data_IF_247873352189
#
_entry.id   IF_247873352189
#
_cell.length_a   1.000
_cell.length_b   1.000
_cell.length_c   1.000
_cell.angle_alpha   90.00
_cell.angle_beta   90.00
_cell.angle_gamma   90.00
#
_symmetry.space_group_name_H-M   'P 1'
#
loop_
_entity.id
_entity.type
_entity.pdbx_description
1 polymer ?
#
# COMPACT_ATOMS: atom_id res chain seq x y z
N UNK A 1 19.64 35.39 7.46
CA UNK A 1 19.82 35.43 6.34
C UNK A 1 18.69 34.11 5.43
N UNK A 2 17.74 34.99 5.27
CA UNK A 2 16.00 34.79 4.81
C UNK A 2 16.31 33.33 4.38
N UNK A 3 15.36 32.00 4.81
CA UNK A 3 15.64 31.31 4.19
C UNK A 3 14.34 31.13 2.63
N UNK A 4 14.52 30.76 1.63
CA UNK A 4 13.40 30.99 0.46
C UNK A 4 13.33 29.37 0.11
N UNK A 5 13.77 28.21 0.63
CA UNK A 5 13.67 26.57 0.12
C UNK A 5 13.18 26.20 1.52
N UNK A 6 11.68 25.47 0.81
CA UNK A 6 11.25 25.23 2.48
C UNK A 6 11.21 23.66 2.66
N UNK A 7 10.36 22.71 2.14
CA UNK A 7 10.67 21.00 2.07
C UNK A 7 10.96 21.20 0.90
N UNK A 8 12.69 19.60 1.05
CA UNK A 8 12.61 19.35 0.01
C UNK A 8 13.34 17.60 0.03
N UNK A 9 12.66 17.16 -0.92
CA UNK A 9 12.60 15.84 -0.84
C UNK A 9 13.92 15.11 -2.40
N UNK A 10 15.00 13.75 -2.10
CA UNK A 10 15.64 13.58 -2.89
C UNK A 10 15.69 12.14 -2.64
N UNK A 11 15.52 11.76 -4.32
CA UNK A 11 15.54 10.07 -4.66
C UNK A 11 17.24 9.59 -4.39
N UNK A 12 17.56 9.25 -3.87
CA UNK A 12 18.76 8.84 -2.99
C UNK A 12 19.16 7.37 -3.82
N UNK A 13 20.08 7.37 -4.56
CA UNK A 13 20.84 5.87 -5.30
C UNK A 13 21.15 5.21 -4.63
N UNK A 14 21.05 4.18 -4.81
CA UNK A 14 21.61 2.92 -4.33
C UNK A 14 22.10 1.48 -5.53
N UNK A 15 22.75 0.94 -5.44
CA UNK A 15 23.22 -0.31 -5.98
C UNK A 15 22.33 -1.44 -6.26
N UNK A 16 21.62 -2.12 -6.85
CA UNK A 16 21.01 -3.29 -7.20
C UNK A 16 20.91 -3.93 -5.17
N UNK A 17 20.23 -4.04 -4.94
CA UNK A 17 19.77 -4.73 -3.59
C UNK A 17 19.77 -6.39 -3.73
N UNK A 18 20.26 -7.27 -3.77
CA UNK A 18 20.28 -8.28 -3.25
C UNK A 18 19.36 -9.37 -2.23
N UNK A 19 19.44 -10.72 -1.91
CA UNK A 19 19.18 -11.01 -1.05
C UNK A 19 20.30 -11.50 -0.09
N UNK A 20 20.10 -10.78 0.89
CA UNK A 20 21.45 -11.17 2.18
C UNK A 20 22.24 -9.77 2.35
N UNK A 21 22.06 -8.95 1.43
CA UNK A 21 22.52 -7.87 1.48
C UNK A 21 22.38 -6.95 3.00
N UNK A 22 23.07 -6.25 3.55
CA UNK A 22 23.26 -5.22 4.38
C UNK A 22 22.79 -3.63 4.46
N UNK A 23 21.61 -3.83 4.12
CA UNK A 23 20.49 -2.77 3.68
C UNK A 23 20.78 -1.30 4.57
N UNK A 24 20.88 -1.74 6.05
CA UNK A 24 20.96 -1.18 7.06
C UNK A 24 22.56 -0.14 6.83
N UNK A 25 23.65 -0.64 6.65
CA UNK A 25 24.96 -0.08 5.76
C UNK A 25 24.94 0.67 4.82
N UNK A 26 23.96 -0.42 3.99
CA UNK A 26 23.93 0.65 2.62
C UNK A 26 23.29 2.13 2.46
N UNK A 27 22.54 1.58 3.26
CA UNK A 27 21.74 2.77 3.50
C UNK A 27 22.13 4.50 4.17
N UNK A 28 22.91 4.02 4.88
CA UNK A 28 24.09 5.05 6.18
C UNK A 28 24.98 4.93 4.88
N UNK A 29 25.19 4.64 4.50
CA UNK A 29 26.97 5.10 3.39
C UNK A 29 25.93 5.65 2.58
N UNK A 30 25.11 5.20 1.54
CA UNK A 30 24.22 6.14 0.58
C UNK A 30 23.82 7.37 1.10
N UNK A 31 23.17 7.90 2.06
CA UNK A 31 22.50 9.19 2.71
C UNK A 31 23.86 9.92 2.88
N UNK A 32 25.24 9.79 3.66
CA UNK A 32 26.48 10.21 4.32
C UNK A 32 26.66 10.45 2.84
N UNK A 33 27.51 9.71 1.89
CA UNK A 33 27.82 9.85 0.37
C UNK A 33 27.16 10.73 -0.46
N UNK A 34 25.88 11.02 -0.86
CA UNK A 34 25.09 11.82 -1.16
C UNK A 34 25.45 13.31 -0.87
N UNK A 35 24.97 12.88 0.83
CA UNK A 35 25.29 14.57 1.41
C UNK A 35 26.52 15.36 1.03
N UNK A 36 27.46 14.47 1.37
CA UNK A 36 29.37 15.04 1.09
C UNK A 36 29.11 15.28 -0.79
N UNK A 37 28.88 14.52 -1.16
CA UNK A 37 28.93 14.87 -2.99
C UNK A 37 28.00 16.04 -3.29
N UNK A 38 26.43 16.29 -2.83
CA UNK A 38 26.20 16.96 -3.61
C UNK A 38 26.15 18.00 -2.46
N UNK A 39 26.60 18.57 -1.74
CA UNK A 39 26.93 19.57 -0.58
C UNK A 39 26.05 20.31 -0.01
N UNK A 40 24.93 18.84 0.52
CA UNK A 40 23.97 19.28 1.56
C UNK A 40 24.37 18.78 2.64
N UNK A 41 23.50 19.36 4.48
CA UNK A 41 23.98 19.30 5.26
C UNK A 41 22.64 18.13 5.76
N UNK A 42 23.04 17.28 6.82
CA UNK A 42 21.98 16.15 7.37
C UNK A 42 21.84 16.75 9.14
N UNK A 43 20.23 16.93 9.07
CA UNK A 43 19.38 17.75 9.92
C UNK A 43 19.17 16.72 11.28
N UNK A 44 18.59 17.37 12.55
CA UNK A 44 17.58 16.51 13.19
C UNK A 44 16.21 16.81 12.57
N UNK A 45 15.78 16.04 12.78
CA UNK A 45 14.05 15.71 12.05
C UNK A 45 14.23 15.56 10.49
N UNK A 46 15.23 15.65 10.19
CA UNK A 46 15.02 14.91 8.24
C UNK A 46 14.75 13.59 8.58
N UNK A 47 14.04 12.99 7.53
CA UNK A 47 12.90 12.29 7.32
C UNK A 47 13.91 10.80 6.18
N UNK A 48 14.42 10.16 6.32
CA UNK A 48 14.76 8.94 5.54
C UNK A 48 13.40 8.17 5.22
N UNK A 49 12.96 8.09 4.22
CA UNK A 49 12.57 6.80 3.50
C UNK A 49 12.74 5.69 2.50
N UNK A 50 12.84 4.19 2.90
CA UNK A 50 13.12 3.21 2.46
C UNK A 50 11.93 2.54 1.24
N UNK A 51 12.26 1.91 0.34
CA UNK A 51 11.19 1.13 -0.11
C UNK A 51 10.81 0.15 0.66
N UNK A 52 9.58 -0.59 0.67
CA UNK A 52 9.52 -2.17 1.32
C UNK A 52 10.43 -2.71 0.33
N UNK A 53 10.43 -2.80 -1.40
CA UNK A 53 10.80 -3.26 -1.80
C UNK A 53 12.44 -3.90 -1.51
N UNK A 54 13.29 -2.81 -1.77
CA UNK A 54 14.29 -2.41 -0.87
C UNK A 54 14.48 -3.55 -0.07
N UNK A 55 13.84 -3.15 1.23
CA UNK A 55 13.65 -4.37 2.76
C UNK A 55 13.54 -5.48 2.35
N UNK A 56 12.45 -5.72 1.76
CA UNK A 56 11.99 -7.09 1.29
C UNK A 56 12.72 -7.94 0.56
N UNK A 57 13.33 -7.08 -0.77
CA UNK A 57 14.43 -7.71 -1.35
C UNK A 57 15.91 -8.29 -0.35
N UNK A 58 16.90 -7.64 0.28
CA UNK A 58 17.38 -7.88 0.97
C UNK A 58 17.57 -8.81 2.52
N UNK A 59 15.81 -9.05 2.88
CA UNK A 59 15.24 -10.06 3.99
C UNK A 59 15.46 -11.50 3.08
N UNK A 60 15.50 -11.24 1.61
CA UNK A 60 15.12 -12.36 0.90
C UNK A 60 13.91 -12.81 1.52
N UNK A 61 12.64 -12.15 1.58
CA UNK A 61 11.28 -13.04 1.57
C UNK A 61 10.56 -13.56 0.79
N UNK A 62 11.26 -14.48 0.37
CA UNK A 62 10.41 -15.00 -0.52
C UNK A 62 9.70 -16.72 -0.33
N UNK A 63 8.51 -16.95 -1.15
CA UNK A 63 7.95 -18.11 -0.82
C UNK A 63 7.54 -18.66 -2.65
N UNK A 64 7.58 -19.57 -2.72
CA UNK A 64 7.17 -20.36 -4.11
C UNK A 64 5.66 -20.39 -3.87
N UNK A 65 5.40 -20.48 -5.40
CA UNK A 65 4.00 -21.24 -5.64
C UNK A 65 3.20 -22.47 -4.65
N UNK A 66 4.13 -22.89 -4.80
CA UNK A 66 4.08 -24.26 -4.05
C UNK A 66 4.13 -24.51 -2.16
N UNK A 67 5.10 -23.57 -1.80
CA UNK A 67 4.90 -23.55 -0.44
C UNK A 67 3.69 -22.72 -0.12
N UNK A 68 2.82 -21.65 -1.02
CA UNK A 68 1.72 -20.72 -0.81
C UNK A 68 0.70 -21.97 -0.58
N UNK A 69 0.64 -23.12 -1.95
CA UNK A 69 -0.03 -23.96 -2.38
C UNK A 69 -0.37 -24.73 -0.82
N UNK A 70 0.76 -25.57 -0.45
CA UNK A 70 0.69 -26.58 0.55
C UNK A 70 0.06 -25.62 1.86
N UNK A 71 0.52 -24.14 2.44
CA UNK A 71 -0.04 -23.55 3.17
C UNK A 71 -1.69 -23.68 3.21
N UNK A 72 -2.26 -23.23 1.93
CA UNK A 72 -3.17 -23.29 1.29
C UNK A 72 -4.28 -24.44 1.40
N UNK A 73 -3.86 -25.97 1.22
CA UNK A 73 -4.40 -26.91 1.47
C UNK A 73 -4.49 -27.77 2.94
N UNK A 74 -3.27 -26.64 3.90
CA UNK A 74 -3.67 -27.11 5.02
C UNK A 74 -4.92 -26.23 6.05
N UNK A 75 -5.12 -25.06 4.98
CA UNK A 75 -6.12 -24.29 5.73
C UNK A 75 -6.97 -24.40 5.57
N UNK A 76 -7.87 -24.84 4.44
CA UNK A 76 -8.59 -25.50 3.84
C UNK A 76 -9.07 -27.19 3.71
N UNK A 77 -8.39 -28.07 4.48
CA UNK A 77 -8.49 -29.14 5.01
C UNK A 77 -9.75 -29.72 5.28
N UNK A 78 -10.09 -29.95 3.75
CA UNK A 78 -11.55 -30.71 4.51
C UNK A 78 -12.62 -30.43 3.35
N UNK A 79 -12.11 -29.56 2.18
CA UNK A 79 -12.61 -29.10 1.29
C UNK A 79 -11.92 -29.59 0.13
N UNK A 80 -12.64 -29.30 -1.22
CA UNK A 80 -11.82 -29.43 -2.53
C UNK A 80 -12.35 -28.34 -3.10
N UNK A 81 -13.28 -27.49 -2.55
CA UNK A 81 -13.89 -25.99 -3.28
C UNK A 81 -13.26 -25.10 -2.34
N UNK A 82 -13.15 -23.76 -3.40
CA UNK A 82 -13.31 -22.44 -2.58
C UNK A 82 -13.64 -21.21 -3.36
N UNK A 83 -14.08 -20.70 -2.48
CA UNK A 83 -14.71 -18.96 -2.66
C UNK A 83 -13.74 -18.10 -2.70
N UNK A 84 -13.40 -17.50 -3.91
CA UNK A 84 -12.50 -15.82 -3.11
C UNK A 84 -13.06 -15.16 -3.86
N UNK A 85 -12.83 -13.68 -2.56
CA UNK A 85 -13.87 -12.76 -2.67
C UNK A 85 -12.95 -11.31 -2.98
N UNK A 86 -13.02 -10.67 -4.06
CA UNK A 86 -12.59 -9.35 -4.42
C UNK A 86 -10.90 -9.05 -4.63
N UNK A 87 -10.78 -9.68 -5.19
CA UNK A 87 -9.15 -9.81 -5.26
C UNK A 87 -8.45 -9.23 -6.13
N UNK A 88 -7.60 -7.97 -5.98
CA UNK A 88 -7.54 -6.36 -6.68
C UNK A 88 -7.01 -7.30 -8.13
N UNK A 89 -7.35 -6.38 -9.33
CA UNK A 89 -6.72 -7.38 -10.74
C UNK A 89 -6.02 -6.98 -11.13
N UNK A 90 -5.01 -7.22 -10.59
CA UNK A 90 -3.73 -7.37 -10.56
C UNK A 90 -2.63 -8.43 -11.60
N UNK A 91 -1.49 -8.46 -12.61
CA UNK A 91 -1.07 -9.42 -12.85
C UNK A 91 -0.12 -9.76 -11.61
N UNK A 92 0.53 -8.89 -11.23
CA UNK A 92 1.73 -8.92 -10.47
C UNK A 92 1.68 -9.13 -9.00
N UNK A 93 0.36 -8.59 -8.61
CA UNK A 93 -0.26 -8.76 -7.21
C UNK A 93 -1.33 -10.27 -6.96
N UNK A 94 -2.16 -10.35 -7.37
CA UNK A 94 -2.24 -11.38 -7.57
C UNK A 94 -2.72 -12.98 -8.57
N UNK A 95 -2.10 -12.61 -9.49
CA UNK A 95 -2.09 -14.37 -10.45
C UNK A 95 -0.95 -15.28 -10.12
N UNK A 96 -0.16 -14.98 -9.24
CA UNK A 96 0.54 -16.12 -8.73
C UNK A 96 0.32 -16.92 -7.72
N UNK A 97 -0.36 -15.79 -6.78
CA UNK A 97 -1.11 -16.50 -5.71
C UNK A 97 -2.76 -17.35 -6.19
N UNK A 98 -3.16 -16.79 -7.06
CA UNK A 98 -4.57 -17.43 -7.64
C UNK A 98 -4.03 -18.77 -8.04
N UNK A 99 -2.86 -18.75 -8.76
CA UNK A 99 -1.96 -19.99 -9.48
C UNK A 99 -1.91 -21.18 -8.15
N UNK A 100 -1.59 -20.56 -6.91
CA UNK A 100 -1.39 -21.55 -5.72
C UNK A 100 -2.38 -22.20 -5.04
N UNK A 101 -3.38 -21.37 -5.38
CA UNK A 101 -4.77 -21.39 -4.56
C UNK A 101 -5.40 -22.56 -5.86
N UNK A 102 -5.27 -22.34 -7.44
CA UNK A 102 -5.60 -23.98 -8.10
C UNK A 102 -5.26 -24.96 -7.89
N UNK A 103 -3.87 -24.64 -7.18
CA UNK A 103 -3.35 -25.92 -7.20
C UNK A 103 -3.81 -26.74 -5.62
N UNK A 104 -4.61 -25.67 -4.68
CA UNK A 104 -4.91 -26.83 -3.30
C UNK A 104 -6.14 -26.87 -3.47
N UNK A 105 -7.37 -26.35 -4.71
CA UNK A 105 -8.50 -26.82 -4.85
C UNK A 105 -8.61 -27.26 -6.22
N UNK A 106 -9.67 -27.76 -6.08
CA UNK A 106 -10.12 -28.17 -7.65
C UNK A 106 -11.27 -27.91 -8.15
N UNK A 107 -12.18 -27.05 -7.24
CA UNK A 107 -13.26 -25.80 -7.57
C UNK A 107 -12.98 -24.46 -7.06
N UNK A 108 -12.87 -23.06 -7.98
CA UNK A 108 -12.86 -22.14 -7.54
C UNK A 108 -14.15 -21.41 -8.12
N UNK A 109 -14.34 -20.85 -6.87
CA UNK A 109 -15.71 -19.53 -6.96
C UNK A 109 -15.04 -18.20 -6.97
N UNK A 110 -14.41 -17.71 -7.80
CA UNK A 110 -14.35 -16.34 -7.99
C UNK A 110 -15.77 -15.16 -8.09
N UNK A 111 -16.03 -14.73 -7.28
CA UNK A 111 -16.10 -13.08 -6.94
C UNK A 111 -15.63 -11.49 -6.94
N UNK A 112 -15.65 -10.80 -8.17
CA UNK A 112 -15.68 -10.13 -8.61
C UNK A 112 -15.98 -9.11 -8.13
N UNK A 113 -15.68 -7.62 -7.67
CA UNK A 113 -16.40 -6.04 -7.31
C UNK A 113 -16.25 -5.57 -9.25
N UNK A 114 -17.48 -4.89 -8.92
CA UNK A 114 -17.93 -3.56 -10.44
C UNK A 114 -18.51 -3.02 -10.17
N UNK A 115 -18.39 -1.87 -11.01
CA UNK A 115 -17.25 -1.51 -12.24
C UNK A 115 -15.94 -1.96 -11.95
N UNK A 116 -15.61 -1.49 -10.51
CA UNK A 116 -14.10 -1.82 -10.53
C UNK A 116 -13.49 -2.87 -8.72
N UNK A 117 -12.28 -2.74 -9.14
CA UNK A 117 -11.53 -3.89 -7.25
C UNK A 117 -11.98 -2.33 -6.58
N UNK A 118 -11.34 -2.97 -5.59
CA UNK A 118 -11.30 -1.78 -4.00
C UNK A 118 -10.29 -0.64 -4.20
N UNK A 119 -9.54 -0.93 -5.22
CA UNK A 119 -8.47 0.31 -5.67
C UNK A 119 -8.77 0.78 -7.36
N UNK A 120 -9.70 0.76 -7.53
CA UNK A 120 -10.00 1.55 -8.78
C UNK A 120 -9.97 0.54 -10.19
N UNK A 121 -9.35 -0.35 -10.39
CA UNK A 121 -9.15 -1.32 -11.26
C UNK A 121 -10.35 -1.42 -12.02
N UNK A 122 -10.85 -0.94 -13.17
CA UNK A 122 -11.96 -1.36 -14.08
C UNK A 122 -12.45 -2.71 -14.60
N UNK A 123 -12.96 -3.57 -13.97
CA UNK A 123 -13.47 -4.78 -14.91
C UNK A 123 -14.47 -4.38 -16.43
N UNK A 124 -14.68 -3.30 -16.52
CA UNK A 124 -15.77 -2.80 -17.30
C UNK A 124 -16.18 -1.18 -17.78
N UNK A 125 -16.41 -1.06 -18.92
CA UNK A 125 -17.02 0.47 -19.19
C UNK A 125 -18.16 1.20 -18.35
N UNK A 126 -18.05 2.22 -17.41
CA UNK A 126 -18.60 2.44 -16.44
C UNK A 126 -20.45 3.15 -17.05
N UNK A 127 -19.89 3.67 -18.28
CA UNK A 127 -20.65 4.61 -19.14
C UNK A 127 -21.93 3.47 -19.64
N UNK A 128 -21.38 2.60 -20.44
CA UNK A 128 -21.66 1.41 -20.76
C UNK A 128 -22.99 0.53 -19.78
N UNK A 129 -22.09 0.40 -18.53
CA UNK A 129 -22.69 -0.44 -17.39
C UNK A 129 -24.12 0.46 -17.24
N UNK A 130 -23.83 2.15 -17.33
CA UNK A 130 -25.19 2.99 -17.15
C UNK A 130 -26.25 2.78 -17.95
N UNK A 131 -25.81 2.77 -19.50
CA UNK A 131 -27.07 2.70 -20.57
C UNK A 131 -27.26 1.14 -20.59
N UNK A 132 -26.89 0.04 -20.25
CA UNK A 132 -27.59 -1.01 -20.19
C UNK A 132 -28.42 -1.04 -18.81
N UNK A 133 -28.67 -0.01 -17.62
CA UNK A 133 -29.36 -0.18 -16.51
C UNK A 133 -28.81 -1.46 -15.15
N UNK A 134 -27.85 -1.49 -15.26
CA UNK A 134 -27.09 -2.30 -14.63
C UNK A 134 -27.17 -1.45 -13.21
N UNK A 135 -27.66 -2.27 -12.05
CA UNK A 135 -27.57 -1.30 -10.52
C UNK A 135 -26.09 -2.33 -9.74
N UNK A 136 -24.85 -1.89 -9.34
CA UNK A 136 -24.00 -2.13 -8.63
C UNK A 136 -24.10 -2.82 -7.93
N UNK A 137 -25.37 -2.23 -7.16
CA UNK A 137 -25.61 -2.29 -5.28
C UNK A 137 -26.79 -4.05 -5.43
N UNK A 138 -27.56 -4.20 -6.50
CA UNK A 138 -28.43 -5.22 -6.41
C UNK A 138 -28.30 -6.26 -7.68
N UNK A 139 -27.62 -6.19 -8.89
CA UNK A 139 -27.44 -7.09 -9.48
C UNK A 139 -26.27 -7.90 -9.18
N UNK A 140 -26.59 -9.18 -9.91
CA UNK A 140 -25.26 -10.50 -9.87
C UNK A 140 -25.46 -10.72 -11.46
N UNK A 141 -24.21 -10.77 -12.34
CA UNK A 141 -23.37 -10.89 -12.92
C UNK A 141 -23.19 -12.39 -13.24
N UNK A 142 -23.46 -13.55 -13.89
CA UNK A 142 -22.72 -14.02 -14.32
C UNK A 142 -21.85 -14.18 -15.45
N UNK A 143 -20.44 -14.50 -15.44
CA UNK A 143 -19.56 -14.89 -16.89
C UNK A 143 -20.23 -14.62 -18.49
N UNK A 144 -21.28 -15.32 -18.17
CA UNK A 144 -21.79 -15.64 -19.73
C UNK A 144 -22.59 -14.12 -19.64
N UNK A 145 -23.11 -13.66 -18.82
CA UNK A 145 -23.85 -12.54 -18.86
C UNK A 145 -23.39 -11.37 -18.81
N UNK A 146 -22.06 -11.48 -18.05
CA UNK A 146 -21.02 -10.29 -18.52
C UNK A 146 -20.46 -10.02 -19.83
N UNK A 147 -20.19 -11.36 -20.52
CA UNK A 147 -19.75 -11.50 -22.23
C UNK A 147 -20.68 -11.20 -22.79
N UNK A 148 -21.84 -11.33 -22.70
CA UNK A 148 -23.02 -11.05 -23.68
C UNK A 148 -23.25 -9.53 -23.69
N UNK A 149 -22.86 -8.93 -22.38
CA UNK A 149 -23.47 -7.68 -22.00
C UNK A 149 -22.20 -6.35 -22.49
N UNK A 150 -21.14 -7.15 -22.03
CA UNK A 150 -19.38 -6.43 -22.26
C UNK A 150 -18.86 -6.69 -23.67
N UNK A 151 -19.46 -7.75 -24.41
CA UNK A 151 -18.52 -8.36 -25.35
C UNK A 151 -17.65 -9.66 -24.92
N UNK A 152 -17.17 -10.33 -26.12
CA UNK A 152 -16.62 -11.84 -25.38
C UNK A 152 -14.95 -11.43 -24.62
N UNK A 153 -14.60 -10.18 -25.39
CA UNK A 153 -12.80 -10.18 -24.72
C UNK A 153 -13.07 -8.56 -23.90
N UNK A 154 -13.32 -8.42 -22.67
CA UNK A 154 -13.25 -7.01 -22.26
C UNK A 154 -12.16 -6.48 -21.37
N UNK A 155 -11.26 -5.74 -21.94
CA UNK A 155 -10.02 -5.24 -22.01
C UNK A 155 -9.67 -3.85 -20.60
N UNK A 156 -8.89 -4.25 -19.78
CA UNK A 156 -9.07 -3.05 -19.20
C UNK A 156 -8.07 -1.96 -19.67
N UNK A 157 -8.55 -1.03 -19.85
CA UNK A 157 -7.92 0.38 -20.24
C UNK A 157 -7.18 0.75 -20.84
N UNK A 158 -6.06 0.59 -19.18
CA UNK A 158 -4.85 0.93 -19.18
C UNK A 158 -3.97 -0.16 -19.71
N UNK A 159 -4.20 -1.72 -19.58
CA UNK A 159 -3.13 -2.64 -19.11
C UNK A 159 -3.53 -3.55 -20.68
N UNK A 160 -4.85 -3.48 -21.24
CA UNK A 160 -5.23 -4.16 -22.61
C UNK A 160 -5.60 -5.46 -21.91
N UNK A 161 -5.34 -6.01 -20.77
CA UNK A 161 -5.51 -7.53 -20.27
C UNK A 161 -7.11 -7.86 -20.02
N UNK A 162 -8.04 -8.55 -20.78
CA UNK A 162 -9.29 -9.04 -20.25
C UNK A 162 -8.87 -10.21 -18.81
N UNK A 163 -8.84 -9.66 -17.88
CA UNK A 163 -8.40 -10.36 -16.29
C UNK A 163 -9.35 -11.53 -16.32
N UNK A 164 -10.82 -11.40 -16.55
CA UNK A 164 -11.47 -12.51 -15.86
C UNK A 164 -11.06 -13.70 -17.05
N UNK A 165 -10.98 -13.75 -18.07
CA UNK A 165 -10.68 -14.46 -18.88
C UNK A 165 -8.89 -14.93 -18.58
N UNK A 166 -7.70 -13.94 -18.56
CA UNK A 166 -6.94 -14.61 -17.62
C UNK A 166 -6.71 -15.22 -16.33
N UNK A 167 -7.92 -14.58 -15.77
CA UNK A 167 -7.94 -16.07 -14.01
C UNK A 167 -8.62 -16.96 -14.51
N UNK A 168 -9.51 -16.95 -15.66
CA UNK A 168 -9.61 -18.35 -15.88
C UNK A 168 -8.71 -19.54 -16.77
N UNK A 169 -8.18 -18.75 -17.29
CA UNK A 169 -6.49 -19.70 -18.27
C UNK A 169 -5.98 -20.09 -17.32
N UNK A 170 -5.49 -19.16 -16.22
CA UNK A 170 -4.76 -19.31 -14.86
C UNK A 170 -5.00 -20.56 -13.90
N UNK A 171 -6.68 -20.66 -13.68
CA UNK A 171 -7.06 -21.49 -12.82
C UNK A 171 -7.06 -22.81 -13.72
N UNK A 172 -7.23 -22.83 -14.66
CA UNK A 172 -7.25 -24.19 -15.92
C UNK A 172 -5.92 -24.73 -16.08
N UNK A 173 -4.85 -23.70 -16.29
CA UNK A 173 -3.73 -24.43 -16.31
C UNK A 173 -3.01 -24.88 -15.36
N UNK A 174 -3.53 -24.88 -14.05
CA UNK A 174 -3.69 -25.43 -12.66
C UNK A 174 -3.88 -26.56 -12.52
N UNK A 175 -5.01 -26.86 -13.59
CA UNK A 175 -5.95 -28.28 -13.32
C UNK A 175 -6.85 -28.29 -12.57
N UNK A 176 -7.49 -26.50 -11.95
CA UNK A 176 -8.67 -26.68 -11.35
C UNK A 176 -9.89 -25.99 -11.93
N UNK A 177 -11.20 -26.05 -11.78
CA UNK A 177 -12.48 -25.81 -12.36
C UNK A 177 -12.28 -24.06 -11.94
N UNK A 178 -13.03 -23.57 -12.73
CA UNK A 178 -13.37 -21.75 -12.11
C UNK A 178 -14.50 -21.26 -12.52
N UNK A 179 -15.65 -20.88 -11.98
CA UNK A 179 -16.60 -20.14 -12.02
C UNK A 179 -16.75 -18.64 -11.72
N UNK A 180 -16.84 -17.94 -12.44
CA UNK A 180 -16.80 -16.07 -12.06
C UNK A 180 -18.41 -15.56 -11.98
N UNK A 181 -18.46 -14.47 -10.89
CA UNK A 181 -19.38 -13.69 -10.89
C UNK A 181 -18.89 -12.66 -10.55
N UNK A 182 -19.81 -11.39 -10.55
CA UNK A 182 -19.28 -10.41 -10.46
C UNK A 182 -20.70 -9.79 -9.72
N UNK A 183 -20.65 -9.46 -8.51
CA UNK A 183 -21.54 -9.08 -7.59
C UNK A 183 -20.75 -8.02 -6.12
N UNK A 184 -21.47 -6.82 -5.88
CA UNK A 184 -20.88 -6.16 -4.88
C UNK A 184 -20.90 -6.93 -3.32
N UNK A 185 -22.27 -7.56 -3.24
CA UNK A 185 -22.38 -7.87 -1.94
C UNK A 185 -21.77 -8.86 -1.01
N UNK A 186 -20.65 -8.96 -0.51
CA UNK A 186 -19.77 -9.69 0.03
C UNK A 186 -20.30 -11.49 0.35
N UNK A 187 -21.78 -11.55 0.78
CA UNK A 187 -22.44 -12.53 1.13
C UNK A 187 -22.74 -13.51 0.19
N UNK A 188 -22.50 -13.10 -0.94
CA UNK A 188 -23.26 -13.91 -2.48
C UNK A 188 -22.16 -14.95 -2.69
N UNK A 189 -21.22 -14.89 -2.26
CA UNK A 189 -20.15 -16.09 -2.62
C UNK A 189 -20.71 -17.43 -1.50
N UNK A 190 -21.41 -16.87 -0.73
CA UNK A 190 -21.70 -18.40 0.57
C UNK A 190 -22.98 -18.66 -0.18
N UNK A 191 -23.63 -18.54 -1.31
CA UNK A 191 -25.09 -18.94 -2.00
C UNK A 191 -24.09 -20.09 -2.49
N UNK A 192 -23.08 -20.02 -3.22
CA UNK A 192 -21.93 -21.05 -4.45
C UNK A 192 -21.09 -22.09 -2.89
N UNK A 193 -20.30 -21.34 -1.79
CA UNK A 193 -19.36 -22.12 -0.61
C UNK A 193 -19.70 -21.93 0.55
N UNK A 194 -19.57 -22.60 1.82
CA UNK A 194 -19.03 -22.06 2.71
C UNK A 194 -17.89 -21.66 3.36
N UNK A 195 -16.80 -22.08 2.49
CA UNK A 195 -15.00 -21.85 2.68
C UNK A 195 -14.99 -20.41 1.54
N UNK A 196 -14.41 -19.57 2.37
CA UNK A 196 -14.07 -18.53 1.79
C UNK A 196 -12.64 -17.50 1.78
N UNK A 197 -11.84 -16.91 1.26
CA UNK A 197 -10.85 -16.66 1.05
C UNK A 197 -11.02 -15.38 0.46
N UNK A 198 -10.87 -14.10 1.31
CA UNK A 198 -10.60 -12.69 1.12
C UNK A 198 -9.56 -12.02 0.53
N UNK A 199 -9.73 -11.79 -0.55
CA UNK A 199 -8.60 -11.51 -1.28
C UNK A 199 -8.06 -9.87 -1.61
N UNK A 200 -9.50 -9.19 -1.05
CA UNK A 200 -9.16 -7.93 -1.00
C UNK A 200 -8.27 -7.31 0.02
N UNK A 201 -7.40 -5.85 0.09
CA UNK A 201 -6.52 -5.92 1.02
C UNK A 201 -7.44 -4.99 1.86
N UNK A 202 -8.10 -3.75 1.81
CA UNK A 202 -8.13 -2.70 3.05
C UNK A 202 -9.53 -3.16 3.71
N UNK A 203 -10.72 -3.50 2.53
CA UNK A 203 -11.73 -4.05 3.31
C UNK A 203 -11.51 -5.18 4.13
N UNK A 204 -10.77 -6.17 4.02
CA UNK A 204 -10.54 -7.41 4.56
C UNK A 204 -11.26 -7.75 5.86
N UNK A 205 -10.94 -7.07 6.84
CA UNK A 205 -11.57 -7.32 8.27
C UNK A 205 -12.67 -6.93 8.35
N UNK A 206 -13.41 -6.25 7.51
CA UNK A 206 -14.96 -5.92 7.61
C UNK A 206 -15.44 -6.94 6.73
N UNK A 207 -15.07 -7.54 5.75
CA UNK A 207 -15.53 -8.72 4.77
C UNK A 207 -15.56 -9.62 5.80
N UNK A 208 -14.32 -10.12 6.26
CA UNK A 208 -13.97 -11.14 7.18
C UNK A 208 -15.25 -11.09 8.22
N UNK A 209 -15.42 -10.55 8.68
CA UNK A 209 -16.72 -10.21 9.80
C UNK A 209 -17.81 -10.74 9.26
N UNK A 210 -17.87 -9.69 8.20
CA UNK A 210 -19.65 -9.68 7.61
C UNK A 210 -19.74 -11.41 7.49
N UNK A 211 -19.15 -12.15 6.53
CA UNK A 211 -19.27 -13.31 6.10
C UNK A 211 -19.29 -14.35 7.28
N UNK A 212 -18.51 -13.68 8.84
CA UNK A 212 -18.68 -14.92 9.71
C UNK A 212 -20.01 -14.72 10.23
N UNK A 213 -20.82 -13.37 9.94
CA UNK A 213 -22.41 -13.69 10.13
C UNK A 213 -22.49 -14.99 9.84
N UNK A 214 -22.84 -15.53 9.36
CA UNK A 214 -23.56 -16.04 8.25
C UNK A 214 -23.99 -17.94 8.44
N UNK A 215 -22.34 -18.19 8.93
CA UNK A 215 -22.34 -19.38 9.78
C UNK A 215 -21.77 -20.16 8.50
N UNK A 216 -20.20 -19.54 8.08
CA UNK A 216 -19.24 -20.23 7.33
C UNK A 216 -18.74 -20.92 8.07
N UNK A 217 -18.55 -22.33 7.04
CA UNK A 217 -16.96 -23.59 7.42
C UNK A 217 -15.48 -22.39 7.58
N UNK A 218 -15.43 -22.07 6.61
CA UNK A 218 -14.12 -21.61 6.69
C UNK A 218 -14.01 -20.00 6.24
N UNK A 219 -13.45 -19.14 6.92
CA UNK A 219 -12.91 -17.54 6.40
C UNK A 219 -11.85 -17.00 6.56
N UNK A 220 -10.49 -17.18 5.77
CA UNK A 220 -9.38 -17.01 5.72
C UNK A 220 -9.64 -15.20 4.81
N UNK A 221 -8.35 -14.79 5.54
CA UNK A 221 -7.73 -13.63 4.07
C UNK A 221 -6.30 -14.23 3.69
N UNK A 222 -6.17 -13.05 2.42
CA UNK A 222 -4.56 -13.55 2.17
C UNK A 222 -3.10 -12.90 3.49
N UNK A 223 -4.07 -11.97 4.48
CA UNK A 223 -3.38 -11.71 5.60
C UNK A 223 -3.09 -13.27 6.27
N UNK A 224 -4.10 -13.97 6.26
CA UNK A 224 -4.11 -15.22 7.12
C UNK A 224 -2.96 -16.31 6.21
N UNK A 225 -2.40 -16.32 5.01
CA UNK A 225 -1.32 -17.08 4.69
C UNK A 225 -0.07 -16.48 3.97
N UNK A 226 0.91 -17.62 4.69
CA UNK A 226 2.52 -17.62 4.96
C UNK A 226 2.85 -16.87 6.23
N UNK A 227 1.74 -17.09 6.58
CA UNK A 227 2.39 -16.43 8.52
C UNK A 227 3.36 -16.69 9.28
N UNK A 228 3.53 -18.01 8.99
CA UNK A 228 5.04 -18.76 9.55
C UNK A 228 5.81 -19.44 8.29
N UNK A 229 6.94 -19.66 8.69
CA UNK A 229 7.52 -20.26 7.68
C UNK A 229 7.23 -21.84 7.40
N UNK A 230 6.95 -22.11 6.36
CA UNK A 230 6.55 -23.53 6.07
C UNK A 230 7.07 -24.32 6.41
N UNK A 231 8.65 -24.52 5.81
CA UNK A 231 9.73 -24.75 5.76
C UNK A 231 11.42 -24.14 6.48
N UNK A 232 12.37 -24.49 6.83
CA UNK A 232 13.70 -23.95 7.00
C UNK A 232 13.78 -22.87 5.72
N UNK A 233 14.01 -21.74 6.10
CA UNK A 233 14.97 -20.84 4.95
C UNK A 233 13.49 -19.96 4.42
N UNK A 234 12.40 -21.18 4.25
CA UNK A 234 10.82 -20.27 3.46
C UNK A 234 10.71 -18.57 4.40
N UNK A 235 10.14 -17.34 3.10
CA UNK A 235 9.75 -16.55 3.53
C UNK A 235 8.49 -16.66 4.36
N UNK A 236 8.28 -15.69 5.07
CA UNK A 236 6.78 -15.66 5.85
C UNK A 236 6.65 -14.08 6.15
N UNK A 237 5.32 -13.67 6.29
CA UNK A 237 5.09 -12.47 7.10
C UNK A 237 3.99 -12.70 8.39
N UNK A 238 3.92 -12.25 9.46
CA UNK A 238 3.08 -12.98 10.25
C UNK A 238 2.04 -11.54 10.57
N UNK A 239 2.17 -10.58 9.99
CA UNK A 239 1.30 -9.13 10.03
C UNK A 239 0.47 -9.29 8.96
N UNK A 240 0.63 -9.64 7.56
CA UNK A 240 0.57 -9.25 6.29
C UNK A 240 0.06 -10.45 5.45
N UNK A 241 1.15 -11.71 5.62
CA UNK A 241 0.85 -12.82 5.01
C UNK A 241 1.28 -12.25 3.46
N UNK A 242 0.47 -13.06 2.48
CA UNK A 242 0.78 -12.33 1.23
C UNK A 242 -0.15 -10.92 0.43
N UNK A 243 -0.46 -10.38 1.50
CA UNK A 243 -1.01 -9.09 1.51
C UNK A 243 0.35 -8.19 1.46
N UNK A 244 0.20 -7.31 -0.16
CA UNK A 244 1.81 -6.61 -0.53
C UNK A 244 2.67 -7.29 -0.96
N UNK A 245 2.33 -8.65 -1.13
CA UNK A 245 3.52 -9.69 -1.77
C UNK A 245 3.27 -9.05 -3.41
N UNK A 246 4.22 -9.56 -4.06
CA UNK A 246 4.84 -9.04 -5.36
C UNK A 246 5.50 -10.38 -6.11
N UNK A 247 4.49 -10.49 -7.21
CA UNK A 247 5.71 -11.56 -8.31
C UNK A 247 7.04 -11.55 -8.49
N UNK A 248 7.88 -11.73 -8.44
CA UNK A 248 9.34 -12.03 -7.87
C UNK A 248 9.78 -12.72 -9.35
N UNK A 249 9.52 -14.25 -9.62
CA UNK A 249 9.97 -14.65 -10.83
C UNK A 249 8.36 -15.41 -11.20
N UNK A 250 8.38 -16.38 -11.84
CA UNK A 250 7.01 -17.01 -12.54
C UNK A 250 6.50 -18.41 -11.34
N UNK A 251 7.46 -18.39 -9.98
CA UNK A 251 7.42 -19.34 -9.41
C UNK A 251 7.57 -19.09 -8.18
N UNK A 252 8.00 -17.75 -7.62
CA UNK A 252 8.36 -16.90 -6.83
C UNK A 252 7.70 -16.19 -6.79
N UNK A 253 7.10 -15.88 -4.94
CA UNK A 253 6.26 -14.21 -4.70
C UNK A 253 7.47 -13.91 -3.91
N UNK A 254 7.34 -12.30 -4.12
CA UNK A 254 8.11 -11.43 -2.83
C UNK A 254 7.21 -11.02 -2.02
N UNK A 255 7.17 -11.46 -0.56
CA UNK A 255 6.73 -11.07 0.43
C UNK A 255 6.70 -9.36 1.11
N UNK A 256 5.82 -9.06 1.85
CA UNK A 256 6.20 -7.41 2.10
C UNK A 256 7.25 -7.89 3.34
N UNK A 257 7.88 -6.81 3.59
CA UNK A 257 8.78 -6.58 4.76
C UNK A 257 8.46 -7.14 6.31
N UNK A 258 9.07 -7.79 6.66
CA UNK A 258 8.69 -8.24 8.49
C UNK A 258 9.75 -7.84 8.85
N UNK A 259 9.45 -7.54 10.48
CA UNK A 259 10.28 -6.65 11.43
C UNK A 259 11.75 -5.64 11.20
N UNK A 260 10.33 -4.87 10.81
CA UNK A 260 10.75 -3.45 9.64
C UNK A 260 10.83 -2.53 11.04
N UNK A 261 10.18 -2.50 12.30
CA UNK A 261 10.89 -2.01 13.46
C UNK A 261 12.30 -1.93 13.76
N UNK A 262 12.64 -3.38 13.62
CA UNK A 262 14.36 -3.73 14.10
C UNK A 262 15.35 -2.71 12.92
N UNK A 263 14.87 -2.69 11.72
CA UNK A 263 15.76 -2.37 10.13
C UNK A 263 15.57 -0.55 10.49
N UNK A 264 14.37 0.10 10.89
CA UNK A 264 14.19 1.64 10.84
C UNK A 264 14.80 1.84 12.05
N UNK A 265 15.19 1.15 13.33
CA UNK A 265 15.94 1.57 14.22
C UNK A 265 17.10 1.65 14.29
N UNK A 266 17.94 0.15 13.47
CA UNK A 266 19.12 0.22 12.94
C UNK A 266 19.97 1.33 12.13
N UNK A 267 18.99 2.12 11.43
CA UNK A 267 19.21 2.98 10.38
C UNK A 267 19.67 4.02 11.37
N UNK A 268 18.58 4.71 11.92
CA UNK A 268 18.20 5.85 13.10
C UNK A 268 19.76 5.55 13.80
N UNK A 269 19.49 4.91 14.81
CA UNK A 269 21.10 4.50 15.28
C UNK A 269 22.40 4.67 14.50
N UNK A 270 22.30 4.18 13.27
CA UNK A 270 23.87 4.22 12.42
C UNK A 270 24.16 5.12 12.10
N UNK A 271 22.94 6.42 11.76
CA UNK A 271 22.62 7.73 11.50
C UNK A 271 23.25 8.65 12.23
N UNK A 272 22.62 8.12 13.96
CA UNK A 272 23.11 8.75 15.02
C UNK A 272 24.33 8.83 15.27
N UNK A 273 25.23 7.65 15.22
CA UNK A 273 26.32 7.51 15.40
C UNK A 273 27.83 8.01 14.75
N UNK A 274 27.28 8.27 13.00
CA UNK A 274 28.06 8.61 12.37
C UNK A 274 28.00 10.11 11.64
N UNK A 275 27.00 10.48 12.37
CA UNK A 275 26.32 12.04 11.93
C UNK A 275 25.97 12.86 13.45
N UNK A 276 25.61 12.55 14.40
CA UNK A 276 25.63 12.83 15.33
C UNK A 276 23.84 13.59 15.50
N UNK A 277 23.07 13.36 14.55
CA UNK A 277 21.95 13.68 13.96
C UNK A 277 20.45 12.88 14.22
N UNK A 278 19.44 13.39 15.07
CA UNK A 278 18.52 12.48 15.27
C UNK A 278 17.92 12.47 14.13
N UNK A 279 17.76 11.43 13.17
CA UNK A 279 17.07 11.09 11.86
C UNK A 279 15.99 10.16 11.80
N UNK A 280 14.98 10.89 11.15
CA UNK A 280 13.89 9.77 11.74
C UNK A 280 14.01 8.96 10.12
N UNK A 281 13.43 8.22 10.34
CA UNK A 281 13.18 6.46 9.15
C UNK A 281 12.11 5.77 9.32
N UNK A 282 11.38 5.59 8.40
CA UNK A 282 10.25 4.79 7.69
C UNK A 282 10.44 4.12 6.78
N UNK A 283 10.05 2.94 6.64
CA UNK A 283 9.63 1.92 5.65
C UNK A 283 8.52 2.56 4.50
N UNK A 284 8.74 2.35 3.30
CA UNK A 284 7.05 3.25 2.43
C UNK A 284 6.89 1.79 1.26
N UNK A 285 6.04 2.08 1.38
CA UNK A 285 5.28 1.00 0.68
C UNK A 285 4.34 2.00 -0.64
N UNK A 286 3.44 1.14 -1.53
CA UNK A 286 3.09 2.29 -2.17
C UNK A 286 2.17 3.28 -1.63
N UNK A 287 2.19 4.63 -2.10
CA UNK A 287 1.74 5.96 -1.48
C UNK A 287 0.48 6.01 -2.10
N UNK A 288 -0.68 6.77 -1.03
CA UNK A 288 -2.07 6.94 -1.36
C UNK A 288 -2.61 7.84 -2.16
N UNK A 289 -2.07 7.72 -3.22
CA UNK A 289 -2.24 8.74 -4.83
C UNK A 289 -3.93 7.92 -5.64
N UNK A 290 -4.56 8.74 -5.93
CA UNK A 290 -4.97 8.19 -6.74
C UNK A 290 -4.94 8.89 -8.00
N UNK A 291 -4.96 8.41 -9.12
CA UNK A 291 -4.48 8.51 -10.73
C UNK A 291 -6.28 9.70 -10.79
N UNK A 292 -6.05 10.98 -10.79
CA UNK A 292 -7.28 11.40 -11.78
C UNK A 292 -7.61 10.77 -13.10
N UNK A 293 -7.19 10.33 -13.71
CA UNK A 293 -7.29 9.91 -15.10
C UNK A 293 -8.02 8.69 -15.39
N UNK A 294 -7.26 7.35 -14.59
CA UNK A 294 -7.36 6.03 -14.35
C UNK A 294 -8.55 6.70 -13.46
N UNK A 295 -8.64 6.98 -12.68
CA UNK A 295 -9.39 6.46 -11.39
C UNK A 295 -8.57 5.45 -9.99
N UNK A 296 -7.61 5.00 -10.30
CA UNK A 296 -6.72 3.94 -10.02
C UNK A 296 -6.43 4.64 -8.72
N UNK A 297 -6.25 4.37 -7.66
CA UNK A 297 -5.65 4.60 -6.28
C UNK A 297 -4.29 3.20 -6.40
N UNK A 298 -2.85 4.16 -6.67
CA UNK A 298 -2.27 2.93 -6.49
C UNK A 298 -1.35 2.97 -4.66
N UNK A 299 -3.20 2.04 -4.24
CA UNK A 299 -2.31 1.84 -2.76
C UNK A 299 -2.96 0.22 -3.13
N UNK A 300 -1.72 -0.94 -3.42
CA UNK A 300 -1.91 -2.30 -3.66
C UNK A 300 -1.59 -2.88 -2.33
N UNK A 301 -0.40 -2.07 -1.35
CA UNK A 301 0.34 -2.92 0.04
C UNK A 301 -1.03 -2.12 0.94
N UNK A 302 -0.59 -2.95 2.24
CA UNK A 302 -1.68 -3.12 3.18
C UNK A 302 -1.70 -1.66 4.07
N UNK A 303 -0.32 -1.46 3.80
CA UNK A 303 -0.31 0.27 4.62
C UNK A 303 0.46 0.81 3.98
N UNK A 304 0.72 2.52 4.20
CA UNK A 304 2.07 3.41 3.16
C UNK A 304 3.20 2.98 4.04
N UNK A 305 2.86 2.85 5.43
CA UNK A 305 4.31 2.77 6.08
C UNK A 305 4.42 1.35 6.97
N UNK A 306 5.04 -0.02 7.06
CA UNK A 306 5.01 -0.85 8.00
C UNK A 306 5.69 -0.53 8.99
N UNK A 307 6.98 0.30 8.89
CA UNK A 307 7.59 0.53 10.07
C UNK A 307 7.67 1.88 9.60
N UNK A 308 8.20 2.90 11.36
CA UNK A 308 8.82 3.84 11.33
C UNK A 308 8.98 4.20 12.70
N UNK A 309 10.33 4.92 12.61
CA UNK A 309 10.91 5.86 14.06
C UNK A 309 9.98 6.31 14.71
N UNK A 310 9.74 6.49 16.19
CA UNK A 310 9.06 7.48 17.04
C UNK A 310 8.75 8.87 16.60
N UNK A 311 9.66 9.64 16.44
CA UNK A 311 9.39 10.91 15.64
C UNK A 311 8.08 11.32 14.72
N UNK A 312 7.92 10.15 13.92
CA UNK A 312 6.95 10.10 12.75
C UNK A 312 5.32 9.79 13.55
N UNK A 313 5.21 9.50 14.60
CA UNK A 313 3.91 9.42 14.92
C UNK A 313 2.98 10.08 15.58
N UNK A 314 1.84 10.32 14.74
CA UNK A 314 0.98 11.12 15.23
C UNK A 314 0.39 11.79 13.78
N UNK A 315 -0.05 13.20 13.86
CA UNK A 315 -0.89 14.18 12.72
C UNK A 315 -0.10 15.03 12.57
N UNK A 316 0.34 15.87 11.45
CA UNK A 316 0.60 17.10 11.46
C UNK A 316 0.24 18.26 11.86
N UNK A 317 0.95 19.08 12.56
CA UNK A 317 0.34 20.32 13.54
C UNK A 317 0.14 21.91 12.35
N UNK A 318 0.22 21.33 11.86
CA UNK A 318 -0.46 22.56 10.64
C UNK A 318 -1.15 23.39 11.15
N UNK A 319 -0.45 25.08 10.66
CA UNK A 319 -1.31 26.06 11.04
C UNK A 319 -1.48 26.67 9.55
N UNK A 320 -2.89 27.25 9.38
CA UNK A 320 -3.68 27.58 7.86
C UNK A 320 -3.03 29.81 8.02
N UNK A 321 -2.14 29.53 7.73
CA UNK A 321 -1.19 31.03 7.29
C UNK A 321 -2.49 31.78 6.37
N UNK A 322 -2.87 31.31 5.87
CA UNK A 322 -4.34 32.17 5.04
C UNK A 322 -5.16 32.37 5.55
N UNK A 323 -5.56 31.40 6.38
CA UNK A 323 -6.79 32.10 7.57
C UNK A 323 -6.28 32.70 8.67
N UNK A 324 -5.39 33.07 9.22
CA UNK A 324 -4.51 33.91 10.13
C UNK A 324 -4.14 35.26 9.51
N UNK A 325 -3.94 35.37 8.65
CA UNK A 325 -3.83 36.54 7.55
C UNK A 325 -5.33 37.47 6.87
N UNK A 326 -6.15 36.53 6.93
CA UNK A 326 -7.62 36.75 6.23
C UNK A 326 -8.59 37.33 7.22
N UNK A 327 -7.92 36.66 8.78
CA UNK A 327 -9.11 36.92 9.43
C UNK A 327 -8.38 37.74 11.26
N UNK A 328 -6.97 37.71 10.90
CA UNK A 328 -6.41 38.12 12.28
C UNK A 328 -5.53 39.42 11.60
N UNK A 329 -4.90 39.73 10.52
CA UNK A 329 -3.81 40.55 10.50
C UNK A 329 -4.18 41.32 9.00
N UNK A 330 -5.20 42.05 8.43
CA UNK A 330 -5.81 42.38 7.68
C UNK A 330 -4.98 43.79 7.53
N UNK A 331 -5.18 44.44 8.64
CA UNK A 331 -4.58 45.51 8.88
C UNK A 331 -3.47 45.85 9.91
N UNK A 332 -2.55 44.85 9.06
CA UNK A 332 -1.32 45.12 10.15
C UNK A 332 -0.30 45.41 8.63
N UNK A 333 0.54 45.98 8.64
CA UNK A 333 2.03 45.91 7.70
C UNK A 333 3.02 44.24 8.27
N UNK A 334 3.87 44.31 6.64
CA UNK A 334 4.28 43.09 6.60
C UNK A 334 5.12 43.10 7.68
N UNK A 335 5.66 43.69 8.63
CA UNK A 335 6.54 43.46 9.63
C UNK A 335 5.97 42.86 10.65
N UNK A 336 4.34 43.78 10.87
CA UNK A 336 4.13 43.35 12.27
C UNK A 336 2.90 41.93 12.00
N UNK A 337 2.65 41.55 10.46
CA UNK A 337 2.07 40.77 10.55
C UNK A 337 2.77 39.27 10.62
N UNK A 338 4.39 39.53 10.13
CA UNK A 338 5.40 38.38 10.39
C UNK A 338 5.60 38.01 11.84
N UNK A 339 4.96 38.98 12.87
CA UNK A 339 5.77 39.06 13.99
C UNK A 339 4.74 38.27 14.59
N UNK A 340 3.81 38.72 14.05
CA UNK A 340 1.97 38.08 14.78
C UNK A 340 1.42 36.47 14.61
N UNK A 341 2.75 36.43 13.59
CA UNK A 341 2.59 35.05 13.10
C UNK A 341 3.47 34.34 13.69
N UNK A 342 4.80 34.64 14.09
CA UNK A 342 5.75 33.97 15.13
C UNK A 342 5.08 33.62 16.57
N UNK A 343 4.79 34.52 16.95
CA UNK A 343 3.91 34.44 18.41
C UNK A 343 2.63 33.85 18.17
N UNK A 344 2.41 33.87 17.53
CA UNK A 344 1.01 32.79 16.82
C UNK A 344 1.65 31.31 17.13
N UNK A 345 2.76 30.98 16.85
CA UNK A 345 3.02 29.81 15.77
C UNK A 345 3.82 28.76 17.49
N UNK A 346 4.07 30.10 18.19
CA UNK A 346 5.17 29.85 19.52
C UNK A 346 4.28 29.32 20.80
N UNK A 347 2.71 30.48 20.55
CA UNK A 347 2.11 30.16 21.33
C UNK A 347 0.72 28.98 21.67
N UNK A 348 0.87 28.12 20.10
CA UNK A 348 -0.25 27.48 20.20
C UNK A 348 -0.15 26.07 20.53
N UNK A 349 -1.28 25.53 21.42
CA UNK A 349 -0.88 24.00 21.81
C UNK A 349 -1.11 22.91 20.56
N UNK A 350 -0.49 21.72 21.02
CA UNK A 350 -0.23 20.44 20.11
C UNK A 350 -1.60 20.24 19.69
N UNK A 351 -2.87 19.90 20.55
CA UNK A 351 -4.03 19.60 19.93
C UNK A 351 -4.94 21.19 19.40
N UNK A 352 -5.31 20.99 18.23
CA UNK A 352 -6.37 21.75 17.58
C UNK A 352 -7.53 21.12 16.90
N UNK A 353 -7.68 20.15 17.33
CA UNK A 353 -8.82 18.89 16.83
C UNK A 353 -10.13 19.97 17.27
N UNK A 354 -10.71 20.69 16.37
CA UNK A 354 -12.20 21.65 16.65
C UNK A 354 -12.66 22.93 17.02
N UNK A 355 -11.32 23.57 16.36
CA UNK A 355 -10.82 24.93 16.57
C UNK A 355 -11.37 25.58 14.90
N UNK A 356 -12.33 26.85 15.20
CA UNK A 356 -12.44 27.36 14.11
C UNK A 356 -11.11 27.83 13.56
N UNK A 357 -9.61 27.82 13.53
CA UNK A 357 -8.19 27.55 13.10
C UNK A 357 -7.73 26.22 12.49
N UNK A 358 -8.41 25.16 12.86
CA UNK A 358 -8.44 23.78 12.33
C UNK A 358 -9.68 23.26 11.46
N UNK A 359 -10.70 24.30 11.04
CA UNK A 359 -11.48 23.64 10.17
C UNK A 359 -11.67 23.69 8.71
N UNK A 360 -11.37 22.10 8.36
CA UNK A 360 -11.01 22.46 6.97
C UNK A 360 -9.66 20.80 6.67
N UNK A 361 -9.29 20.45 7.85
CA UNK A 361 -8.46 19.64 7.70
C UNK A 361 -8.84 18.15 7.95
N UNK A 362 -8.65 17.82 7.10
CA UNK A 362 -8.90 15.83 6.81
C UNK A 362 -7.92 15.71 8.24
N UNK A 363 -7.81 14.71 9.51
CA UNK A 363 -6.74 14.76 10.29
C UNK A 363 -5.94 13.30 9.22
N UNK A 364 -4.31 13.56 8.16
CA UNK A 364 -3.72 12.73 7.81
C UNK A 364 -2.65 12.45 8.47
N UNK A 365 -2.11 10.80 9.00
CA UNK A 365 -0.83 10.29 9.73
C UNK A 365 0.17 10.95 8.67
N UNK A 366 0.94 11.53 9.55
CA UNK A 366 2.29 11.88 9.29
C UNK A 366 2.97 10.67 8.42
N UNK A 367 3.16 9.34 8.73
CA UNK A 367 3.50 8.65 8.05
C UNK A 367 3.27 8.25 6.35
N UNK A 368 1.49 8.27 6.31
CA UNK A 368 1.02 8.47 4.77
C UNK A 368 1.06 9.33 4.20
N UNK A 369 1.48 10.69 4.60
CA UNK A 369 2.18 11.74 3.81
C UNK A 369 3.39 11.40 3.43
N UNK A 370 4.23 11.38 4.57
CA UNK A 370 5.67 11.37 4.03
C UNK A 370 5.88 10.32 3.24
N UNK A 371 5.02 8.85 3.38
CA UNK A 371 5.28 7.40 2.68
C UNK A 371 4.81 7.55 1.11
N UNK A 372 3.73 8.58 1.44
CA UNK A 372 3.11 8.89 -0.60
C UNK A 372 4.25 10.00 -0.97
N UNK A 373 5.07 10.81 -0.26
CA UNK A 373 5.53 11.78 -0.87
C UNK A 373 7.12 10.95 -1.53
N UNK A 374 7.61 10.14 -0.17
CA UNK A 374 8.34 9.02 -1.01
C UNK A 374 8.22 8.16 -1.94
N UNK A 375 6.96 7.77 -2.04
CA UNK A 375 6.49 7.20 -3.53
C UNK A 375 6.13 7.77 -4.56
N UNK A 376 6.18 9.62 -4.45
CA UNK A 376 5.83 9.96 -5.63
C UNK A 376 7.26 10.19 -6.50
N UNK A 377 8.06 10.24 -5.61
CA UNK A 377 9.76 11.10 -5.36
C UNK A 377 10.54 9.58 -6.30
N UNK A 378 10.18 8.32 -5.61
CA UNK A 378 10.71 7.29 -6.32
C UNK A 378 10.61 6.94 -7.47
N UNK A 379 9.12 6.87 -7.47
CA UNK A 379 7.87 6.70 -8.87
C UNK A 379 8.28 4.81 -8.64
N UNK A 380 7.41 4.29 -9.47
CA UNK A 380 6.64 2.99 -9.66
C UNK A 380 7.86 1.87 -10.50
N UNK A 381 8.94 3.04 -10.78
CA UNK A 381 9.62 2.28 -11.75
C UNK A 381 11.54 1.97 -10.79
N UNK A 382 12.09 1.08 -11.50
CA UNK A 382 13.73 1.19 -10.72
C UNK A 382 14.27 1.64 -11.69
N UNK A 383 14.14 3.21 -10.97
CA UNK A 383 15.02 4.60 -11.03
C UNK A 383 16.42 4.21 -10.50
N UNK A 384 16.53 3.09 -9.22
CA UNK A 384 17.97 2.96 -8.57
C UNK A 384 17.74 4.02 -7.18
N UNK A 385 16.80 4.73 -7.00
CA UNK A 385 16.33 5.47 -5.96
C UNK A 385 15.46 5.34 -4.86
N UNK A 386 16.00 3.71 -4.21
CA UNK A 386 14.61 2.95 -3.74
C UNK A 386 14.82 3.50 -2.21
N UNK A 387 15.79 4.95 -1.90
CA UNK A 387 15.80 5.31 -0.48
C UNK A 387 15.42 7.44 -0.81
N UNK A 388 14.79 7.88 0.15
CA UNK A 388 14.00 9.16 -0.22
C UNK A 388 14.81 9.71 1.02
N UNK A 389 15.30 10.96 0.65
CA UNK A 389 15.62 12.14 2.01
C UNK A 389 14.60 13.04 1.95
N UNK A 390 14.06 13.64 2.81
CA UNK A 390 13.36 14.67 2.85
C UNK A 390 13.95 15.40 4.19
N UNK A 391 13.88 16.58 3.40
CA UNK A 391 14.82 17.67 4.73
C UNK A 391 13.08 19.03 4.79
N UNK A 392 13.40 19.42 5.99
CA UNK A 392 12.55 20.46 6.35
C UNK A 392 11.43 20.63 6.39
N UNK A 393 11.23 19.19 6.61
CA UNK A 393 9.63 18.89 6.65
C UNK A 393 8.60 20.02 8.12
N UNK A 394 9.30 19.16 9.22
CA UNK A 394 8.86 19.54 10.15
C UNK A 394 8.82 21.42 10.60
N UNK A 395 9.56 21.90 9.92
CA UNK A 395 9.90 23.17 9.78
C UNK A 395 9.08 24.43 9.94
N UNK A 396 9.14 25.40 10.51
CA UNK A 396 7.83 26.09 10.78
C UNK A 396 7.80 27.81 10.11
N UNK A 397 7.28 29.01 10.32
CA UNK A 397 7.75 30.53 10.00
C UNK A 397 8.33 30.46 11.09
N UNK A 398 8.14 30.05 12.83
CA UNK A 398 8.60 30.72 13.17
C UNK A 398 10.33 30.18 13.70
N UNK A 399 10.30 29.21 13.18
CA UNK A 399 12.05 28.87 13.26
C UNK A 399 12.89 29.36 12.62
N UNK A 400 12.48 30.31 11.75
CA UNK A 400 13.61 31.15 10.93
C UNK A 400 13.70 32.71 11.98
#
# INVERSE_FOLDING_TARGET
MVRTVGTVARGIRLPIIKAGDDLVKMVIRAIILSAKTEGYLLRDQDVIGVTESAVARAQGNYVSIDEVAVDVSRKIKGTEELGILFPILSRNRFSQILKSIARSAKKIYLQLAYPADEVGNHLMCLEKMYELGLNPYLDVLSEARYRELFGQAVKHPFTGIDYVQMYRELVAGEGAEIEVFLANDPRFILQKTKNVLVANVHNRQRHKRVLKQFDPQIVLGLDDLCTTPLKNGSGYNPEYGLLGSNRATKTKIKLFPREGEKFVQAVQEGLQRETGKQIEVLIYGDGAFKDPVGGIWELADPVVAPAYTKGLRGLPNEIKLKYLADNQLQDLNEEACQKAIKEYIREKKVDLVGEAVSQGTTPRQLTDLLGSLCDLISGSGDKGTPVVLIQGYFDNYATE
#
